data_IF_388058057427
#
_entry.id   IF_388058057427
#
_cell.length_a   1.000
_cell.length_b   1.000
_cell.length_c   1.000
_cell.angle_alpha   90.00
_cell.angle_beta   90.00
_cell.angle_gamma   90.00
#
_symmetry.space_group_name_H-M   'P 1'
#
loop_
_entity.id
_entity.type
_entity.pdbx_description
1 polymer ?
#
# COMPACT_ATOMS: atom_id res chain seq x y z
N UNK A 1 24.76 -16.83 58.05
CA UNK A 1 25.97 -17.82 57.67
C UNK A 1 26.69 -17.16 56.38
N UNK A 2 27.35 -16.77 56.42
CA UNK A 2 28.44 -15.99 55.54
C UNK A 2 29.04 -16.67 54.21
N UNK A 3 28.87 -16.43 53.36
CA UNK A 3 29.27 -17.31 51.95
C UNK A 3 29.92 -16.14 51.13
N UNK A 4 31.59 -16.02 51.39
CA UNK A 4 32.21 -15.17 50.32
C UNK A 4 31.80 -15.90 49.16
N UNK A 5 32.15 -14.95 47.96
CA UNK A 5 32.41 -14.57 46.68
C UNK A 5 33.63 -14.42 46.39
N UNK A 6 34.60 -15.34 45.41
CA UNK A 6 35.81 -15.23 45.05
C UNK A 6 35.27 -14.79 43.41
N UNK A 7 36.41 -13.74 43.17
CA UNK A 7 36.51 -13.00 41.69
C UNK A 7 37.57 -13.58 41.19
N UNK A 8 37.53 -13.97 40.47
CA UNK A 8 38.63 -15.21 39.06
C UNK A 8 38.49 -13.79 38.21
N UNK A 9 39.48 -12.97 38.32
CA UNK A 9 40.15 -11.81 37.17
C UNK A 9 41.37 -12.80 36.06
N UNK A 10 40.23 -13.13 35.12
CA UNK A 10 41.38 -13.70 33.76
C UNK A 10 41.85 -12.53 33.19
N UNK A 11 43.00 -11.67 32.98
CA UNK A 11 43.64 -11.16 31.66
C UNK A 11 44.00 -11.97 30.98
N UNK A 12 43.60 -11.59 29.66
CA UNK A 12 44.16 -12.32 28.59
C UNK A 12 44.67 -10.97 27.69
N UNK A 13 46.01 -10.78 28.04
CA UNK A 13 46.30 -9.85 26.94
C UNK A 13 46.91 -10.63 25.48
N UNK A 14 46.18 -9.64 24.14
CA UNK A 14 46.60 -10.70 22.95
C UNK A 14 47.39 -9.05 22.33
N UNK A 15 48.84 -9.01 22.06
CA UNK A 15 49.38 -8.50 21.03
C UNK A 15 49.19 -8.88 19.52
N UNK A 16 48.92 -7.93 18.44
CA UNK A 16 49.13 -8.51 17.59
C UNK A 16 48.52 -7.87 16.30
N UNK A 17 49.41 -7.24 15.47
CA UNK A 17 48.94 -7.00 13.98
C UNK A 17 48.44 -6.00 13.83
N UNK A 18 49.12 -4.80 12.91
CA UNK A 18 48.48 -3.75 12.72
C UNK A 18 49.06 -4.10 10.70
N UNK A 19 47.71 -4.23 10.51
CA UNK A 19 47.95 -4.02 8.89
C UNK A 19 47.11 -3.19 8.60
N UNK A 20 47.54 -1.77 8.26
CA UNK A 20 47.07 -0.38 7.48
C UNK A 20 46.72 -0.87 5.79
N UNK A 21 45.69 -1.54 5.82
CA UNK A 21 45.17 -2.02 4.01
C UNK A 21 44.48 -0.36 4.23
N UNK A 22 44.90 0.73 3.64
CA UNK A 22 43.74 1.42 3.58
C UNK A 22 43.14 1.28 2.36
N UNK A 23 42.32 0.23 2.21
CA UNK A 23 40.67 0.48 1.81
C UNK A 23 39.74 1.21 1.33
N UNK A 24 39.88 2.03 0.18
CA UNK A 24 39.37 2.76 -0.29
C UNK A 24 37.48 2.88 -0.02
N UNK A 25 37.08 3.78 0.65
CA UNK A 25 35.65 3.06 0.73
C UNK A 25 34.70 2.30 0.12
N UNK A 26 33.92 1.93 0.29
CA UNK A 26 33.16 0.99 -1.10
C UNK A 26 32.19 2.53 -1.49
N UNK A 27 32.21 2.55 -3.00
CA UNK A 27 30.98 3.91 -3.41
C UNK A 27 30.03 3.95 -2.44
N UNK A 28 28.93 5.03 -2.24
CA UNK A 28 28.06 4.70 -1.74
C UNK A 28 27.13 4.09 -2.57
N UNK A 29 26.35 3.58 -2.31
CA UNK A 29 25.05 2.82 -3.11
C UNK A 29 24.56 4.10 -3.49
N UNK A 30 24.50 3.61 -5.03
CA UNK A 30 23.90 4.16 -6.07
C UNK A 30 22.40 4.67 -5.38
N UNK A 31 21.63 6.08 -5.79
CA UNK A 31 20.44 6.13 -4.72
C UNK A 31 19.85 5.94 -6.43
N UNK A 32 18.57 5.05 -6.01
CA UNK A 32 17.64 4.19 -7.11
C UNK A 32 17.18 5.52 -7.68
N UNK A 33 17.55 5.81 -8.82
CA UNK A 33 17.07 6.88 -9.85
C UNK A 33 14.76 6.80 -9.70
N UNK A 34 14.37 8.08 -9.67
CA UNK A 34 12.34 7.57 -9.65
C UNK A 34 12.27 6.39 -10.53
N UNK A 35 12.93 5.87 -12.13
CA UNK A 35 12.44 5.03 -12.80
C UNK A 35 13.05 3.86 -12.36
N UNK A 36 13.97 4.24 -11.34
CA UNK A 36 14.25 2.19 -11.25
C UNK A 36 13.29 1.68 -9.87
N UNK A 37 13.14 2.96 -9.33
CA UNK A 37 11.68 2.22 -8.38
C UNK A 37 10.16 2.32 -9.04
N UNK A 38 9.98 2.45 -10.21
CA UNK A 38 8.84 1.77 -10.86
C UNK A 38 8.87 0.79 -11.30
N UNK A 39 9.99 0.22 -11.45
CA UNK A 39 10.42 -0.92 -11.90
C UNK A 39 11.28 -2.66 -11.09
N UNK A 40 10.91 -2.15 -9.66
CA UNK A 40 11.11 -3.20 -8.80
C UNK A 40 10.08 -3.99 -8.73
N UNK A 41 9.46 -4.84 -10.07
CA UNK A 41 9.60 -6.15 -9.66
C UNK A 41 7.94 -6.53 -9.36
N UNK A 42 6.79 -5.28 -9.55
CA UNK A 42 5.39 -6.11 -9.25
C UNK A 42 4.42 -4.96 -10.24
N UNK A 43 4.37 -6.59 -11.39
CA UNK A 43 3.77 -5.64 -12.58
C UNK A 43 2.31 -5.54 -12.18
N UNK A 44 2.04 -5.86 -11.22
CA UNK A 44 0.03 -5.81 -11.41
C UNK A 44 -0.70 -4.56 -10.02
N UNK A 45 0.05 -3.99 -9.22
CA UNK A 45 -0.09 -3.45 -8.48
C UNK A 45 -0.51 -1.57 -9.52
N UNK A 46 0.55 -1.27 -10.19
CA UNK A 46 1.10 -0.12 -10.61
C UNK A 46 0.17 0.14 -12.44
N UNK A 47 0.36 -0.61 -12.90
CA UNK A 47 -0.22 -1.07 -14.44
C UNK A 47 -1.20 -0.76 -14.63
N UNK A 48 -1.99 0.39 -15.62
CA UNK A 48 -3.07 0.58 -15.98
C UNK A 48 -3.87 -1.04 -16.15
N UNK A 49 -5.03 -1.14 -15.70
CA UNK A 49 -6.31 -1.92 -16.26
C UNK A 49 -7.04 -2.12 -17.63
N UNK A 50 -6.36 -2.94 -18.17
CA UNK A 50 -7.29 -2.67 -19.56
C UNK A 50 -7.93 -3.37 -19.46
N UNK A 51 -9.14 -3.11 -20.24
CA UNK A 51 -10.55 -4.04 -20.18
C UNK A 51 -10.05 -5.36 -20.97
N UNK A 52 -10.42 -6.03 -20.34
CA UNK A 52 -10.46 -7.95 -20.57
C UNK A 52 -8.91 -8.58 -20.33
N UNK A 53 -7.91 -7.65 -19.74
CA UNK A 53 -6.65 -7.92 -19.48
C UNK A 53 -6.25 -9.40 -18.57
N UNK A 54 -7.63 -8.80 -17.49
CA UNK A 54 -7.67 -9.99 -16.56
C UNK A 54 -9.13 -10.66 -16.39
N UNK A 55 -9.10 -12.03 -17.55
CA UNK A 55 -10.47 -12.84 -16.93
C UNK A 55 -10.58 -13.46 -15.31
N UNK A 56 -11.73 -13.00 -14.63
CA UNK A 56 -11.34 -13.14 -13.54
C UNK A 56 -11.85 -14.70 -13.38
N UNK A 57 -12.38 -14.99 -14.31
CA UNK A 57 -12.28 -16.84 -14.31
C UNK A 57 -11.22 -17.94 -14.20
N UNK A 58 -10.31 -17.27 -14.57
CA UNK A 58 -8.88 -18.00 -14.84
C UNK A 58 -8.25 -18.24 -13.89
N UNK A 59 -8.68 -17.13 -12.80
CA UNK A 59 -7.71 -16.99 -11.30
C UNK A 59 -8.61 -17.63 -9.90
N UNK A 60 -10.22 -17.75 -10.28
CA UNK A 60 -10.97 -17.91 -9.13
C UNK A 60 -10.91 -19.35 -8.41
N UNK A 61 -9.98 -19.81 -9.02
CA UNK A 61 -9.67 -21.55 -8.30
C UNK A 61 -9.14 -21.64 -6.95
N UNK A 62 -8.19 -20.60 -7.65
CA UNK A 62 -7.02 -20.87 -6.81
C UNK A 62 -6.20 -19.84 -6.24
N UNK A 63 -7.75 -18.92 -5.52
CA UNK A 63 -7.22 -17.73 -4.76
C UNK A 63 -7.74 -18.26 -3.33
N UNK A 64 -6.91 -17.45 -1.77
CA UNK A 64 -7.40 -17.76 -0.72
C UNK A 64 -8.20 -16.53 -0.22
N UNK A 65 -9.12 -16.51 0.10
CA UNK A 65 -9.93 -15.28 0.63
C UNK A 65 -9.69 -14.97 1.64
N UNK A 66 -9.87 -16.04 2.80
CA UNK A 66 -9.13 -16.01 4.54
C UNK A 66 -7.86 -15.17 4.32
N UNK A 67 -6.92 -15.62 3.83
CA UNK A 67 -5.66 -15.15 4.07
C UNK A 67 -5.35 -13.57 3.22
N UNK A 68 -6.16 -13.85 2.20
CA UNK A 68 -6.11 -12.00 1.86
C UNK A 68 -6.86 -11.04 2.87
N UNK A 69 -7.94 -11.55 3.55
CA UNK A 69 -8.64 -10.75 3.99
C UNK A 69 -8.26 -10.62 5.71
N UNK A 70 -7.72 -11.51 5.93
CA UNK A 70 -6.26 -11.45 7.20
C UNK A 70 -5.65 -10.58 7.23
N UNK A 71 -4.34 -10.36 6.01
CA UNK A 71 -3.87 -9.53 5.17
C UNK A 71 -3.97 -8.36 5.22
N UNK A 72 -4.70 -8.06 4.11
CA UNK A 72 -5.94 -6.46 4.63
C UNK A 72 -6.16 -5.90 5.57
N UNK A 73 -6.51 -6.89 6.68
CA UNK A 73 -7.18 -6.43 7.69
C UNK A 73 -5.90 -6.07 8.87
N UNK A 74 -4.55 -6.52 8.72
CA UNK A 74 -3.47 -5.87 9.58
C UNK A 74 -3.03 -5.20 8.69
N UNK A 75 -2.89 -5.20 7.23
CA UNK A 75 -2.46 -3.78 6.75
C UNK A 75 -3.20 -2.39 7.16
N UNK A 76 -4.47 -2.43 7.64
CA UNK A 76 -5.40 -1.45 8.42
C UNK A 76 -4.65 -0.97 9.29
N UNK A 77 -4.44 -1.75 10.37
CA UNK A 77 -3.81 -1.95 11.12
C UNK A 77 -2.64 -0.67 11.39
N UNK A 78 -1.61 -0.87 9.98
CA UNK A 78 -0.36 -1.01 10.14
C UNK A 78 -0.97 0.48 9.67
N UNK A 79 -1.29 0.88 8.88
CA UNK A 79 -2.09 2.13 8.41
C UNK A 79 -2.82 3.04 9.32
N UNK A 80 -3.46 2.69 10.31
CA UNK A 80 -3.64 3.33 11.57
C UNK A 80 -2.83 3.66 11.93
N UNK A 81 -1.93 2.95 12.65
CA UNK A 81 -0.60 3.13 13.40
C UNK A 81 0.00 4.49 12.78
N UNK A 82 -0.01 4.95 11.14
CA UNK A 82 0.95 5.83 10.38
C UNK A 82 0.21 6.87 10.81
N UNK A 83 -1.19 7.66 11.17
CA UNK A 83 -2.47 8.10 11.52
C UNK A 83 -1.42 8.68 12.81
N UNK A 84 -0.65 8.22 13.63
CA UNK A 84 -0.21 8.83 15.17
C UNK A 84 0.42 10.33 14.74
N UNK A 85 0.07 11.32 15.24
CA UNK A 85 0.12 12.93 14.66
C UNK A 85 1.97 13.44 15.73
N UNK A 86 2.22 12.45 16.42
CA UNK A 86 3.38 12.73 16.93
C UNK A 86 4.72 12.00 16.54
N UNK A 87 4.59 10.80 15.62
CA UNK A 87 5.30 9.98 14.75
C UNK A 87 6.16 10.74 13.57
N UNK A 88 7.26 10.68 13.55
CA UNK A 88 8.35 11.53 12.51
C UNK A 88 7.87 11.20 11.12
N UNK A 89 8.42 11.69 10.38
CA UNK A 89 7.93 11.70 8.73
C UNK A 89 7.90 10.05 8.15
N UNK A 90 9.88 9.99 8.26
CA UNK A 90 10.18 8.24 8.01
C UNK A 90 9.95 7.51 8.63
N UNK A 91 9.51 7.51 9.96
CA UNK A 91 8.83 5.97 10.59
C UNK A 91 6.87 5.90 9.70
N UNK A 92 6.32 7.19 9.30
CA UNK A 92 5.42 6.97 9.18
C UNK A 92 4.97 6.35 7.10
N UNK A 93 6.63 7.29 6.58
CA UNK A 93 6.40 6.13 4.99
C UNK A 93 7.14 5.08 4.99
N UNK A 94 7.36 4.31 6.37
CA UNK A 94 8.60 2.99 6.81
C UNK A 94 6.86 2.31 6.86
N UNK A 95 6.16 2.37 7.96
CA UNK A 95 4.71 1.75 8.23
C UNK A 95 3.75 1.79 6.94
N UNK A 96 3.68 2.79 6.36
CA UNK A 96 3.11 2.55 4.75
C UNK A 96 3.41 2.09 3.62
N UNK A 97 5.15 1.75 3.59
CA UNK A 97 5.63 0.72 2.83
C UNK A 97 5.40 -0.75 3.64
N UNK A 98 4.98 -1.11 4.78
CA UNK A 98 4.84 -2.16 5.28
C UNK A 98 3.21 -2.93 5.08
N UNK A 99 2.47 -1.33 5.46
CA UNK A 99 1.27 -1.61 5.00
C UNK A 99 1.30 -1.79 3.25
N UNK A 100 1.73 -1.49 2.19
CA UNK A 100 1.37 -1.80 1.04
C UNK A 100 2.00 -3.18 0.58
N UNK A 101 3.03 -3.96 1.26
CA UNK A 101 3.93 -5.05 1.03
C UNK A 101 2.32 -5.78 1.48
N UNK A 102 2.05 -5.85 2.67
CA UNK A 102 0.60 -6.47 3.16
C UNK A 102 -0.52 -6.43 2.10
N UNK A 103 -1.01 -5.70 1.46
CA UNK A 103 -1.64 -5.41 0.66
C UNK A 103 -1.54 -6.28 -0.65
N UNK A 104 -0.44 -5.88 -1.69
CA UNK A 104 0.38 -6.59 -2.61
C UNK A 104 0.17 -8.16 -1.90
N UNK A 105 0.36 -8.74 -0.95
CA UNK A 105 0.39 -9.91 -0.51
C UNK A 105 -0.90 -10.43 -0.63
N UNK A 106 -1.69 -9.98 -0.03
CA UNK A 106 -3.37 -9.81 -0.11
C UNK A 106 -3.93 -10.29 -1.65
N UNK A 107 -3.60 -9.10 -2.62
CA UNK A 107 -3.78 -9.10 -3.40
C UNK A 107 -3.31 -10.42 -4.57
N UNK A 108 -1.75 -11.27 -3.81
CA UNK A 108 -1.72 -11.81 -4.88
C UNK A 108 -2.62 -13.25 -4.00
N UNK A 109 -2.70 -13.17 -2.88
CA UNK A 109 -3.48 -14.47 -2.12
C UNK A 109 -4.82 -14.30 -2.63
N UNK A 110 -5.69 -12.97 -3.20
CA UNK A 110 -7.22 -13.33 -3.68
C UNK A 110 -7.34 -11.78 -4.26
N UNK A 111 -6.76 -11.50 -6.05
CA UNK A 111 -6.80 -10.60 -6.74
C UNK A 111 -7.84 -9.21 -6.85
N UNK A 112 -9.68 -10.58 -6.22
CA UNK A 112 -10.42 -9.76 -6.31
C UNK A 112 -11.19 -9.68 -4.96
N UNK A 113 -9.91 -9.18 -3.82
CA UNK A 113 -9.95 -8.36 -2.51
C UNK A 113 -10.35 -6.77 -2.75
N UNK A 114 -11.57 -6.63 -2.41
CA UNK A 114 -11.84 -5.58 -2.73
C UNK A 114 -11.28 -4.70 -1.67
N UNK A 115 -11.55 -4.75 -0.60
CA UNK A 115 -10.45 -4.36 0.77
C UNK A 115 -9.30 -3.86 0.47
N UNK A 116 -8.45 -4.81 -0.01
CA UNK A 116 -7.16 -4.93 -0.30
C UNK A 116 -6.54 -3.84 -1.65
N UNK A 117 -7.49 -3.76 -2.46
CA UNK A 117 -7.62 -2.82 -3.63
C UNK A 117 -7.68 -1.73 -3.24
N UNK A 118 -8.76 -1.19 -2.70
CA UNK A 118 -8.96 0.28 -1.69
C UNK A 118 -8.11 0.54 -1.07
N UNK A 119 -7.71 -0.34 -0.11
CA UNK A 119 -6.39 0.39 0.73
C UNK A 119 -5.44 0.56 0.44
N UNK A 120 -4.73 -0.38 -0.52
CA UNK A 120 -3.85 -0.17 -1.32
C UNK A 120 -3.80 1.00 -2.36
N UNK A 121 -4.85 1.81 -2.95
CA UNK A 121 -4.92 2.76 -3.44
C UNK A 121 -4.71 3.84 -2.47
N UNK A 122 -5.53 3.77 -1.23
CA UNK A 122 -5.29 4.92 -0.26
C UNK A 122 -3.95 4.82 0.24
N UNK A 123 -3.28 3.88 0.31
CA UNK A 123 -1.83 3.74 0.94
C UNK A 123 -0.64 4.26 -0.50
N UNK A 124 -1.25 4.34 -1.49
CA UNK A 124 -0.06 5.17 -2.52
C UNK A 124 -0.61 6.57 -2.94
N UNK A 125 -2.16 6.92 -2.03
CA UNK A 125 -1.96 8.40 -2.58
C UNK A 125 -1.71 8.68 -0.99
N UNK A 126 -1.63 8.46 0.01
CA UNK A 126 -0.77 8.87 0.89
C UNK A 126 1.07 9.04 1.07
N UNK A 127 1.44 8.54 0.10
CA UNK A 127 3.21 8.28 -0.38
C UNK A 127 3.05 8.72 -1.82
N UNK A 128 1.81 9.77 -2.31
CA UNK A 128 2.25 10.26 -3.24
C UNK A 128 2.56 9.78 -4.98
N UNK A 129 2.16 8.30 -4.98
CA UNK A 129 1.98 7.48 -6.31
C UNK A 129 0.59 7.46 -6.81
N UNK A 130 -0.01 9.29 -7.02
CA UNK A 130 -1.22 9.08 -7.39
C UNK A 130 -1.65 8.13 -8.61
N UNK A 131 -0.92 7.53 -9.63
CA UNK A 131 -1.08 6.96 -10.97
C UNK A 131 -1.09 5.55 -10.06
N UNK A 132 -0.68 5.30 -9.53
CA UNK A 132 -0.61 3.75 -8.92
C UNK A 132 -2.23 3.67 -8.10
N UNK A 133 -2.63 4.88 -7.35
CA UNK A 133 -3.68 4.83 -7.04
C UNK A 133 -4.78 4.71 -7.95
N UNK A 134 -5.09 5.80 -8.87
CA UNK A 134 -6.31 6.00 -9.81
C UNK A 134 -6.42 4.28 -10.33
N UNK A 135 -5.09 3.53 -11.08
CA UNK A 135 -5.18 2.41 -11.38
C UNK A 135 -5.78 1.51 -10.92
N UNK A 136 -5.60 1.00 -9.38
CA UNK A 136 -6.12 -0.16 -8.48
C UNK A 136 -7.88 0.63 -8.25
N UNK A 137 -7.96 2.10 -8.60
CA UNK A 137 -9.52 2.50 -7.97
C UNK A 137 -10.52 1.69 -9.36
N UNK A 138 -9.32 2.37 -10.72
CA UNK A 138 -10.21 1.95 -12.19
C UNK A 138 -10.68 0.70 -11.66
N UNK A 139 -9.24 -0.56 -11.43
CA UNK A 139 -9.62 -1.37 -11.73
C UNK A 139 -10.85 -2.41 -10.23
N UNK A 140 -11.14 -1.25 -9.64
CA UNK A 140 -11.90 -1.76 -8.38
C UNK A 140 -13.51 -1.45 -9.20
N UNK A 141 -13.56 -0.44 -9.66
CA UNK A 141 -14.65 -0.20 -10.61
C UNK A 141 -15.01 -1.57 -11.39
N UNK A 142 -14.10 -1.92 -12.30
CA UNK A 142 -14.44 -3.12 -13.26
C UNK A 142 -15.00 -4.20 -11.95
N UNK A 143 -14.30 -4.17 -11.13
CA UNK A 143 -15.04 -5.28 -10.41
C UNK A 143 -16.57 -4.88 -9.86
N UNK A 144 -17.30 -4.06 -9.64
CA UNK A 144 -18.32 -3.56 -9.70
C UNK A 144 -19.13 -4.76 -10.72
N UNK A 145 -18.91 -4.65 -11.40
CA UNK A 145 -20.28 -5.86 -12.24
C UNK A 145 -19.81 -7.14 -12.33
N UNK A 146 -19.18 -7.71 -11.29
CA UNK A 146 -19.20 -8.48 -10.88
C UNK A 146 -20.05 -8.88 -9.40
N UNK A 147 -21.50 -9.96 -9.81
CA UNK A 147 -22.19 -9.84 -8.56
C UNK A 147 -21.94 -10.09 -7.10
N UNK A 148 -20.63 -10.90 -6.83
CA UNK A 148 -20.59 -11.05 -5.71
C UNK A 148 -19.90 -9.68 -5.08
N UNK A 149 -19.43 -8.62 -5.46
CA UNK A 149 -18.59 -7.85 -5.53
C UNK A 149 -19.41 -6.45 -5.39
N UNK A 150 -20.40 -6.89 -6.25
CA UNK A 150 -21.11 -5.35 -6.69
C UNK A 150 -21.23 -4.12 -5.38
N UNK A 151 -21.67 -5.08 -4.48
CA UNK A 151 -22.08 -4.76 -3.19
C UNK A 151 -21.15 -4.01 -2.29
N UNK A 152 -19.53 -4.71 -1.83
CA UNK A 152 -18.52 -4.36 -1.52
C UNK A 152 -17.81 -3.27 -2.15
N UNK A 153 -17.76 -3.32 -3.35
CA UNK A 153 -17.37 -2.10 -4.14
C UNK A 153 -18.54 -0.78 -4.19
N UNK A 154 -19.58 -1.19 -3.96
CA UNK A 154 -20.23 0.33 -3.85
C UNK A 154 -20.31 1.07 -2.77
N UNK A 155 -19.65 -0.01 -1.73
CA UNK A 155 -19.73 0.65 -0.26
C UNK A 155 -18.11 1.19 -0.16
N UNK A 156 -17.09 0.83 -0.99
CA UNK A 156 -15.69 1.94 -0.88
C UNK A 156 -15.81 2.95 -2.29
N UNK A 157 -16.67 2.65 -3.00
CA UNK A 157 -17.21 4.04 -3.78
C UNK A 157 -17.98 5.41 -3.40
N UNK A 158 -19.36 4.54 -1.98
CA UNK A 158 -20.05 5.80 -1.37
C UNK A 158 -19.13 6.13 -0.56
N UNK A 159 -17.87 5.72 0.19
CA UNK A 159 -16.87 6.02 0.96
C UNK A 159 -15.84 7.00 0.40
N UNK A 160 -15.29 6.82 -0.96
CA UNK A 160 -15.02 7.59 -1.99
C UNK A 160 -15.30 8.98 -1.72
N UNK A 161 -16.54 8.58 -2.15
CA UNK A 161 -17.44 9.93 -2.69
C UNK A 161 -17.93 10.66 -1.73
N UNK A 162 -17.77 10.10 -0.39
CA UNK A 162 -18.69 11.04 1.17
C UNK A 162 -19.95 10.60 0.77
N UNK A 163 -20.65 9.78 0.09
CA UNK A 163 -21.98 9.59 0.14
C UNK A 163 -22.36 9.35 1.25
N UNK A 164 -21.67 8.88 2.32
CA UNK A 164 -22.05 7.93 3.86
C UNK A 164 -21.56 8.21 4.84
N UNK A 165 -20.05 9.15 4.48
CA UNK A 165 -19.22 9.95 5.81
C UNK A 165 -18.97 11.13 4.76
N UNK A 166 -18.05 11.81 5.53
CA UNK A 166 -17.23 12.99 4.77
C UNK A 166 -16.19 11.93 3.85
N UNK A 167 -15.85 12.56 2.75
CA UNK A 167 -15.04 12.17 1.99
C UNK A 167 -13.67 11.49 2.15
N UNK A 168 -13.38 10.79 2.25
CA UNK A 168 -12.14 9.70 2.21
C UNK A 168 -11.04 11.14 2.27
N UNK A 169 -10.32 11.34 3.25
CA UNK A 169 -9.20 11.76 3.37
C UNK A 169 -7.98 11.99 2.86
N UNK A 170 -7.37 10.42 2.30
CA UNK A 170 -6.50 9.76 2.08
C UNK A 170 -6.39 9.99 0.26
N UNK A 171 -7.73 10.39 -0.37
CA UNK A 171 -7.25 10.97 -1.69
C UNK A 171 -7.60 12.73 -1.67
N UNK A 172 -7.16 12.99 -0.49
CA UNK A 172 -7.55 14.37 -0.75
C UNK A 172 -6.62 15.53 -1.40
N UNK A 173 -5.12 14.48 -1.57
CA UNK A 173 -4.06 15.14 -2.28
C UNK A 173 -4.02 15.28 -4.02
N UNK A 174 -4.96 13.77 -4.33
CA UNK A 174 -5.44 13.65 -5.46
C UNK A 174 -6.48 14.24 -6.12
N UNK A 175 -7.35 14.95 -5.42
CA UNK A 175 -8.66 15.97 -5.63
C UNK A 175 -8.21 16.70 -7.21
N UNK A 176 -7.17 17.28 -6.73
CA UNK A 176 -6.55 18.61 -8.36
C UNK A 176 -6.26 17.67 -9.52
N UNK A 177 -5.97 16.27 -9.08
CA UNK A 177 -5.73 15.58 -10.36
C UNK A 177 -6.56 15.52 -11.51
N UNK A 178 -6.32 15.43 -13.12
CA UNK A 178 -7.15 15.36 -13.58
C UNK A 178 -7.82 14.15 -14.31
N UNK A 179 -6.58 12.98 -13.86
CA UNK A 179 -6.60 11.59 -13.92
C UNK A 179 -8.11 11.28 -13.07
N UNK A 180 -7.63 11.43 -11.56
CA UNK A 180 -8.68 11.32 -10.95
C UNK A 180 -10.21 11.91 -10.85
N UNK A 181 -10.06 12.88 -11.16
CA UNK A 181 -11.57 13.87 -11.45
C UNK A 181 -12.40 13.02 -12.95
N UNK A 182 -11.34 12.69 -13.83
CA UNK A 182 -12.16 12.04 -14.91
C UNK A 182 -12.53 10.41 -15.15
N UNK A 183 -11.33 9.60 -13.92
CA UNK A 183 -12.15 8.79 -13.16
C UNK A 183 -13.48 8.58 -12.57
N UNK A 184 -13.88 9.65 -11.19
CA UNK A 184 -14.47 10.35 -10.20
C UNK A 184 -16.00 10.45 -11.85
N UNK A 185 -15.75 11.17 -12.29
CA UNK A 185 -17.22 11.60 -13.65
C UNK A 185 -17.39 10.31 -14.42
N UNK A 186 -16.88 9.18 -14.49
CA UNK A 186 -16.25 8.21 -15.28
C UNK A 186 -17.64 7.31 -14.15
N UNK A 187 -17.22 7.30 -12.40
CA UNK A 187 -18.16 6.52 -11.57
C UNK A 187 -19.27 6.96 -11.89
N UNK A 188 -19.79 8.47 -11.73
CA UNK A 188 -20.85 9.01 -11.50
C UNK A 188 -21.51 9.30 -13.08
N UNK A 189 -21.34 8.85 -14.19
CA UNK A 189 -22.27 8.92 -15.36
C UNK A 189 -23.64 8.00 -15.01
N UNK A 190 -24.41 8.79 -15.59
CA UNK A 190 -26.15 8.13 -15.37
C UNK A 190 -26.39 8.34 -13.92
N UNK A 191 -25.59 9.14 -13.44
CA UNK A 191 -26.33 8.98 -11.74
C UNK A 191 -26.64 10.40 -11.49
N UNK A 192 -27.82 10.55 -10.71
CA UNK A 192 -28.30 11.63 -10.23
C UNK A 192 -28.22 12.26 -9.63
N UNK A 193 -26.88 11.61 -8.18
CA UNK A 193 -26.52 11.55 -6.71
C UNK A 193 -25.77 12.87 -7.04
N UNK A 194 -25.96 13.43 -5.77
CA UNK A 194 -25.91 15.01 -4.89
C UNK A 194 -24.35 15.00 -5.06
N UNK A 195 -23.22 13.54 -4.65
CA UNK A 195 -21.98 13.55 -4.45
C UNK A 195 -21.48 13.32 -5.78
N UNK A 196 -21.97 12.98 -6.60
CA UNK A 196 -21.59 13.09 -7.80
C UNK A 196 -22.03 15.20 -8.91
N UNK A 197 -22.68 15.63 -8.11
CA UNK A 197 -22.70 17.35 -8.62
C UNK A 197 -21.42 17.70 -7.67
N UNK A 198 -21.46 17.45 -6.58
CA UNK A 198 -20.12 18.47 -5.95
C UNK A 198 -19.05 17.90 -6.30
N UNK A 199 -18.17 17.14 -7.18
CA UNK A 199 -17.22 17.15 -7.84
C UNK A 199 -17.35 17.70 -9.36
N UNK A 200 -17.85 19.30 -9.22
CA UNK A 200 -17.39 20.13 -10.54
C UNK A 200 -17.01 21.44 -10.41
#
# INVERSE_FOLDING_TARGET
>A
MRGRLLLLVLLITASGGACSGAGSPPPPPLRPTPDDRADAGRPTDCQPVEPGSEDPRKTFGQRSIAEAEMLSQAAVGTLQSAENPDMDAGERVALIGAAVDQLITALLADPYNVNATYNLAAAYARIERPQCAINLLERMILMRDHPSRAHEVSAKLDRLLGRTQSLDPDFNAMRGDARFRRMIEKMCEGSSDAACVLGR
#
